data_IF_147008433670
#
_entry.id   IF_147008433670
#
_cell.length_a   1.000
_cell.length_b   1.000
_cell.length_c   1.000
_cell.angle_alpha   90.00
_cell.angle_beta   90.00
_cell.angle_gamma   90.00
#
_symmetry.space_group_name_H-M   'P 1'
#
loop_
_entity.id
_entity.type
_entity.pdbx_description
1 polymer ?
#
# COMPACT_ATOMS: atom_id res chain seq x y z
N UNK A 1 -26.91 -2.06 -22.37
CA UNK A 1 -26.27 -1.02 -22.48
C UNK A 1 -26.31 -0.69 -24.29
N UNK A 2 -26.06 0.89 -24.36
CA UNK A 2 -26.19 0.70 -26.12
C UNK A 2 -24.46 0.73 -26.16
N UNK A 3 -24.18 -0.16 -27.13
CA UNK A 3 -22.26 -0.08 -27.39
C UNK A 3 -22.45 1.07 -27.46
N UNK A 4 -20.76 1.61 -27.12
CA UNK A 4 -20.46 3.06 -28.08
C UNK A 4 -20.35 2.69 -29.41
N UNK A 5 -21.41 3.90 -29.84
CA UNK A 5 -20.91 3.90 -31.44
C UNK A 5 -19.44 3.97 -31.83
N UNK A 6 -18.24 3.06 -32.79
CA UNK A 6 -17.55 3.03 -33.25
C UNK A 6 -17.17 4.36 -33.97
N UNK A 7 -16.08 4.71 -34.03
CA UNK A 7 -15.84 6.06 -34.53
C UNK A 7 -15.52 5.91 -35.96
N UNK A 8 -15.95 6.20 -36.87
CA UNK A 8 -15.95 5.44 -38.18
C UNK A 8 -14.76 6.36 -39.02
N UNK A 9 -13.60 6.84 -38.45
CA UNK A 9 -12.34 7.92 -38.23
C UNK A 9 -11.32 6.59 -37.55
N UNK A 10 -10.29 6.26 -38.45
CA UNK A 10 -8.74 5.89 -37.84
C UNK A 10 -8.04 6.57 -36.70
N UNK A 11 -7.88 6.45 -35.51
CA UNK A 11 -7.07 7.22 -34.64
C UNK A 11 -6.19 8.32 -34.79
N UNK A 12 -6.03 9.36 -34.85
CA UNK A 12 -5.33 10.05 -34.90
C UNK A 12 -4.13 10.54 -33.81
N UNK A 13 -3.03 10.46 -34.58
CA UNK A 13 -1.38 10.17 -33.81
C UNK A 13 -1.28 11.57 -33.20
N UNK A 14 -0.52 12.28 -32.12
CA UNK A 14 -0.43 11.54 -31.02
C UNK A 14 -1.43 10.99 -30.11
N UNK A 15 -1.09 9.50 -29.73
CA UNK A 15 -2.12 8.88 -28.71
C UNK A 15 -2.36 9.10 -27.28
N UNK A 16 -2.87 9.23 -26.80
CA UNK A 16 -2.76 8.78 -24.99
C UNK A 16 -3.44 7.68 -24.43
N UNK A 17 -2.60 6.38 -23.76
CA UNK A 17 -3.09 5.84 -23.40
C UNK A 17 -3.46 5.59 -22.15
N UNK A 18 -4.80 5.20 -21.29
CA UNK A 18 -4.83 5.29 -19.89
C UNK A 18 -5.00 3.49 -19.59
N UNK A 19 -4.10 3.64 -18.25
CA UNK A 19 -5.01 1.62 -18.51
C UNK A 19 -4.99 1.59 -16.87
N UNK A 20 -6.20 0.82 -16.50
CA UNK A 20 -6.91 0.64 -14.81
C UNK A 20 -6.75 -0.63 -14.87
N UNK A 21 -5.98 -1.32 -13.78
CA UNK A 21 -5.94 -2.79 -13.65
C UNK A 21 -6.18 -3.04 -12.72
N UNK A 22 -7.97 -3.42 -12.98
CA UNK A 22 -8.78 -4.47 -11.39
C UNK A 22 -8.24 -5.52 -11.30
N UNK A 23 -8.94 -5.97 -10.33
CA UNK A 23 -8.57 -7.38 -9.44
C UNK A 23 -9.15 -8.45 -10.71
N UNK A 24 -10.40 -8.50 -11.06
CA UNK A 24 -10.90 -9.17 -12.23
C UNK A 24 -10.95 -8.70 -13.89
N UNK A 25 -10.56 -7.69 -14.23
CA UNK A 25 -10.15 -7.23 -15.43
C UNK A 25 -9.46 -6.06 -15.23
N UNK A 26 -8.83 -5.57 -16.90
CA UNK A 26 -7.73 -4.82 -17.00
C UNK A 26 -8.35 -3.93 -18.17
N UNK A 27 -9.30 -2.48 -17.93
CA UNK A 27 -9.41 -1.17 -18.08
C UNK A 27 -8.74 -0.80 -19.71
N UNK A 28 -8.65 -0.45 -20.46
CA UNK A 28 -7.87 0.25 -21.21
C UNK A 28 -8.89 1.01 -22.23
N UNK A 29 -8.09 2.41 -21.99
CA UNK A 29 -8.87 3.49 -23.23
C UNK A 29 -7.83 4.51 -23.69
N UNK A 30 -7.43 4.55 -25.09
CA UNK A 30 -6.49 5.27 -25.89
C UNK A 30 -8.00 6.43 -26.45
N UNK A 31 -7.05 7.68 -26.05
CA UNK A 31 -7.29 8.90 -27.24
C UNK A 31 -6.89 9.11 -27.51
N UNK A 32 -7.36 10.08 -28.94
CA UNK A 32 -6.23 10.38 -29.84
C UNK A 32 -6.55 12.06 -29.80
N UNK A 33 -5.95 12.72 -30.56
CA UNK A 33 -5.53 13.91 -30.83
C UNK A 33 -6.98 14.77 -31.07
N UNK A 34 -7.41 14.19 -31.19
CA UNK A 34 -9.57 15.03 -31.47
C UNK A 34 -9.92 14.44 -30.74
N UNK A 35 -9.95 13.89 -29.69
CA UNK A 35 -10.71 13.70 -28.14
C UNK A 35 -11.54 12.20 -28.36
N UNK A 36 -11.22 11.97 -29.58
CA UNK A 36 -12.32 10.13 -29.97
C UNK A 36 -11.29 9.30 -29.07
N UNK A 37 -12.54 8.18 -28.21
CA UNK A 37 -11.47 7.59 -27.52
C UNK A 37 -12.25 5.66 -28.06
N UNK A 38 -11.40 4.78 -27.71
CA UNK A 38 -11.67 3.34 -28.12
C UNK A 38 -11.29 2.80 -26.74
N UNK A 39 -11.63 1.70 -26.29
CA UNK A 39 -12.11 0.99 -25.04
C UNK A 39 -11.60 -0.30 -25.11
N UNK A 40 -10.97 -1.06 -24.29
CA UNK A 40 -10.73 -2.64 -24.21
C UNK A 40 -10.74 -2.73 -23.24
N UNK A 41 -11.30 -4.37 -22.86
CA UNK A 41 -11.33 -4.33 -21.69
C UNK A 41 -11.22 -5.98 -22.22
N UNK A 42 -10.37 -6.52 -20.97
CA UNK A 42 -9.42 -7.77 -21.07
C UNK A 42 -9.78 -8.27 -19.91
N UNK A 43 -9.79 -10.14 -18.85
CA UNK A 43 -9.76 -10.39 -18.25
C UNK A 43 -8.07 -10.18 -17.59
N UNK A 44 -8.74 -9.77 -16.61
CA UNK A 44 -6.36 -9.39 -15.42
C UNK A 44 -6.09 -10.89 -15.35
N UNK A 45 -4.92 -10.66 -15.17
CA UNK A 45 -3.55 -11.27 -14.74
C UNK A 45 -3.13 -11.56 -13.33
N UNK A 46 -3.85 -12.47 -12.45
CA UNK A 46 -3.49 -11.91 -11.32
C UNK A 46 -2.18 -12.21 -10.79
N UNK A 47 -1.29 -13.68 -11.19
CA UNK A 47 0.14 -13.09 -10.98
C UNK A 47 0.94 -12.69 -11.77
N UNK A 48 0.52 -11.89 -12.78
CA UNK A 48 1.39 -10.96 -13.77
C UNK A 48 0.33 -9.92 -14.02
N UNK A 49 0.18 -8.49 -13.40
CA UNK A 49 -0.87 -7.82 -13.91
C UNK A 49 -0.33 -7.35 -15.16
N UNK A 50 1.29 -7.07 -15.52
CA UNK A 50 1.72 -6.51 -16.63
C UNK A 50 1.23 -7.43 -17.80
N UNK A 51 0.85 -8.39 -17.94
CA UNK A 51 0.30 -9.36 -18.95
C UNK A 51 -0.90 -8.80 -19.19
N UNK A 52 -1.99 -8.47 -18.24
CA UNK A 52 -2.98 -8.18 -18.63
C UNK A 52 -3.11 -6.69 -19.56
N UNK A 53 -2.12 -6.06 -19.06
CA UNK A 53 -2.05 -4.29 -19.84
C UNK A 53 -1.55 -4.95 -21.04
N UNK A 54 -0.64 -5.74 -21.46
CA UNK A 54 -0.50 -6.08 -22.91
C UNK A 54 -1.47 -6.82 -23.65
N UNK A 55 -2.43 -7.35 -22.98
CA UNK A 55 -3.74 -8.49 -23.50
C UNK A 55 -4.35 -7.16 -24.03
N UNK A 56 -4.65 -6.27 -23.14
CA UNK A 56 -5.43 -4.67 -23.39
C UNK A 56 -4.78 -3.85 -24.59
N UNK A 57 -3.60 -3.99 -25.14
CA UNK A 57 -3.03 -3.64 -26.11
C UNK A 57 -3.31 -4.16 -27.07
N UNK A 58 -2.60 -5.25 -27.22
CA UNK A 58 -2.79 -6.36 -28.27
C UNK A 58 -4.13 -6.49 -29.01
N UNK A 59 -5.38 -6.55 -27.99
CA UNK A 59 -7.08 -6.68 -28.28
C UNK A 59 -7.13 -5.36 -29.02
N UNK A 60 -6.42 -4.39 -28.20
CA UNK A 60 -7.18 -2.73 -28.97
C UNK A 60 -6.31 -2.36 -30.27
N UNK A 61 -5.12 -3.07 -30.51
CA UNK A 61 -4.34 -3.17 -31.93
C UNK A 61 -4.93 -4.17 -32.90
N UNK A 62 -5.66 -5.21 -32.44
CA UNK A 62 -6.33 -5.76 -33.22
C UNK A 62 -7.81 -5.18 -33.62
N UNK A 63 -8.41 -4.55 -32.83
CA UNK A 63 -9.67 -3.88 -33.17
C UNK A 63 -9.61 -2.73 -34.40
N UNK A 64 -8.22 -1.72 -33.70
CA UNK A 64 -7.99 -0.86 -34.46
C UNK A 64 -7.62 -1.61 -36.18
N UNK A 65 -6.78 -2.48 -36.14
CA UNK A 65 -6.14 -3.03 -37.45
C UNK A 65 -4.71 -2.61 -37.44
N UNK A 66 -3.90 -2.69 -36.34
CA UNK A 66 -2.63 -2.31 -36.47
C UNK A 66 -2.09 -3.31 -35.19
N UNK A 67 -0.80 -3.48 -35.36
CA UNK A 67 0.19 -3.76 -34.13
C UNK A 67 0.01 -3.24 -33.08
N UNK A 68 0.51 -3.82 -32.11
CA UNK A 68 1.08 -3.69 -30.60
C UNK A 68 2.24 -2.53 -30.49
N UNK A 69 3.18 -2.62 -31.14
CA UNK A 69 4.70 -1.80 -31.74
C UNK A 69 4.14 -0.68 -32.17
N UNK A 70 2.48 -0.59 -33.06
CA UNK A 70 2.48 0.72 -33.94
C UNK A 70 1.74 1.76 -32.86
N UNK A 71 1.15 0.96 -31.78
CA UNK A 71 -0.10 1.19 -30.63
C UNK A 71 0.91 2.35 -29.58
N UNK A 72 2.41 1.50 -29.42
CA UNK A 72 3.22 2.26 -28.53
C UNK A 72 4.07 2.90 -28.91
N UNK A 73 4.45 2.62 -30.60
CA UNK A 73 5.14 4.07 -30.85
C UNK A 73 4.49 5.37 -31.12
N UNK A 74 3.16 5.10 -31.46
CA UNK A 74 2.52 6.66 -31.56
C UNK A 74 1.79 6.92 -30.08
N UNK A 75 2.18 6.25 -29.45
CA UNK A 75 1.86 6.75 -27.89
C UNK A 75 2.61 7.57 -27.39
N UNK A 76 1.92 9.06 -26.97
CA UNK A 76 2.90 9.98 -26.37
C UNK A 76 2.83 10.10 -24.46
N UNK A 77 1.62 9.44 -24.50
CA UNK A 77 1.85 9.50 -22.91
C UNK A 77 1.12 8.17 -22.61
N UNK A 78 1.24 7.69 -21.72
CA UNK A 78 0.75 5.93 -21.00
C UNK A 78 0.66 6.68 -19.66
N UNK A 79 -0.72 6.34 -18.92
CA UNK A 79 -1.19 6.22 -17.98
C UNK A 79 -1.51 5.25 -17.31
N UNK A 80 -1.11 4.53 -16.31
CA UNK A 80 -1.25 3.40 -15.42
C UNK A 80 -1.72 3.58 -14.36
N UNK A 81 -2.95 3.41 -13.56
CA UNK A 81 -3.68 2.49 -12.65
C UNK A 81 -4.10 1.77 -12.23
N UNK A 82 -4.03 1.47 -10.85
CA UNK A 82 -4.07 0.14 -9.87
C UNK A 82 -4.88 0.00 -8.87
N UNK A 83 -5.96 -0.38 -8.95
CA UNK A 83 -6.31 -0.93 -7.78
C UNK A 83 -5.91 -2.42 -6.77
N UNK A 84 -5.04 -2.64 -7.24
CA UNK A 84 -4.59 -4.72 -6.71
C UNK A 84 -3.82 -4.19 -5.00
N UNK A 85 -3.79 -2.47 -4.54
CA UNK A 85 -3.26 -2.04 -3.50
C UNK A 85 -4.65 -2.11 -2.61
N UNK A 86 -5.52 -1.97 -2.91
CA UNK A 86 -6.87 -1.41 -2.55
C UNK A 86 -7.81 -2.43 -2.14
N UNK A 87 -7.42 -3.67 -3.03
CA UNK A 87 -8.27 -4.98 -3.17
C UNK A 87 -8.00 -5.99 -2.40
N UNK A 88 -6.48 -5.63 -2.29
CA UNK A 88 -5.74 -6.71 -1.30
C UNK A 88 -5.97 -6.26 0.49
N UNK A 89 -6.34 -5.17 0.50
CA UNK A 89 -6.95 -4.41 1.70
C UNK A 89 -8.13 -4.60 2.08
N UNK A 90 -8.81 -4.79 1.33
CA UNK A 90 -10.65 -4.41 1.42
C UNK A 90 -10.84 -6.20 1.18
N UNK A 91 -10.06 -6.96 0.58
CA UNK A 91 -10.07 -8.49 0.55
C UNK A 91 -9.59 -8.93 1.90
N UNK A 92 -8.23 -8.31 2.83
CA UNK A 92 -7.72 -8.84 3.91
C UNK A 92 -6.70 -9.98 3.67
N UNK A 93 -6.04 -10.02 2.11
CA UNK A 93 -5.15 -10.74 1.62
C UNK A 93 -3.60 -10.23 1.83
N UNK A 94 -3.57 -9.15 2.38
CA UNK A 94 -2.32 -8.29 2.79
C UNK A 94 -1.07 -9.54 3.84
N UNK A 95 0.01 -9.27 3.88
CA UNK A 95 0.68 -9.83 5.07
C UNK A 95 0.71 -9.78 6.10
N UNK A 96 0.95 -10.69 6.70
CA UNK A 96 0.23 -10.69 8.94
C UNK A 96 1.48 -9.73 9.28
N UNK A 97 0.73 -8.36 9.58
CA UNK A 97 1.57 -7.63 9.99
C UNK A 97 2.00 -7.92 11.82
N UNK A 98 3.24 -7.34 11.93
CA UNK A 98 3.53 -6.97 13.37
C UNK A 98 4.13 -5.80 13.65
N UNK A 99 3.57 -5.06 14.51
CA UNK A 99 3.75 -3.56 14.81
C UNK A 99 4.98 -3.54 16.10
N UNK A 100 5.83 -2.51 15.99
CA UNK A 100 6.55 -1.96 17.11
C UNK A 100 6.09 -1.14 17.11
N UNK A 101 5.59 -0.34 18.71
CA UNK A 101 5.43 1.24 18.50
C UNK A 101 5.55 1.63 20.30
N UNK A 102 6.17 2.63 19.82
CA UNK A 102 6.76 3.28 21.54
C UNK A 102 5.89 2.38 22.53
N UNK A 103 6.52 2.17 23.76
CA UNK A 103 5.37 2.05 25.05
C UNK A 103 4.04 3.17 25.75
N UNK A 104 3.55 2.49 26.16
CA UNK A 104 2.14 3.04 25.85
C UNK A 104 1.28 3.90 24.92
N UNK A 105 1.48 2.69 23.67
CA UNK A 105 1.15 3.46 22.29
C UNK A 105 0.41 2.69 21.63
N UNK A 106 0.89 1.18 21.95
CA UNK A 106 0.18 -0.30 21.39
C UNK A 106 -1.39 0.01 21.29
N UNK A 107 -2.18 0.83 21.62
CA UNK A 107 -3.69 1.02 21.74
C UNK A 107 -3.88 2.21 20.29
N UNK A 108 -2.63 2.75 19.69
CA UNK A 108 -3.27 4.00 18.70
C UNK A 108 -4.27 3.59 17.73
N UNK A 109 -3.66 2.40 16.89
CA UNK A 109 -4.62 1.96 16.30
C UNK A 109 -5.91 1.41 16.22
N UNK A 110 -6.85 1.08 17.70
CA UNK A 110 -7.95 1.15 17.84
C UNK A 110 -8.49 2.43 18.46
N UNK A 111 -7.34 3.30 19.48
CA UNK A 111 -8.26 4.42 20.04
C UNK A 111 -7.99 5.22 18.64
N UNK A 112 -7.68 5.60 17.55
CA UNK A 112 -7.65 6.29 16.74
C UNK A 112 -7.22 7.68 17.01
N UNK A 113 -8.48 8.46 16.59
CA UNK A 113 -8.74 9.61 17.07
C UNK A 113 -10.08 10.10 17.98
N UNK A 114 -10.41 8.61 18.82
CA UNK A 114 -10.80 8.75 19.59
C UNK A 114 -12.57 8.79 19.33
N UNK A 115 -12.46 8.75 17.75
CA UNK A 115 -13.72 8.82 17.67
C UNK A 115 -14.60 7.49 16.84
N UNK A 116 -15.88 7.40 17.35
CA UNK A 116 -16.58 5.66 16.61
C UNK A 116 -17.30 5.72 15.13
N UNK A 117 -17.80 4.70 14.95
CA UNK A 117 -18.65 5.03 13.50
C UNK A 117 -20.12 5.12 14.45
N UNK A 118 -20.36 4.55 15.10
CA UNK A 118 -21.53 4.47 16.31
C UNK A 118 -21.52 5.82 17.36
N UNK A 119 -20.83 6.56 17.12
CA UNK A 119 -20.91 7.63 18.29
C UNK A 119 -21.59 7.54 19.54
N UNK A 120 -23.36 7.28 19.67
CA UNK A 120 -23.98 6.83 20.29
C UNK A 120 -24.43 5.59 20.95
N UNK A 121 -23.63 4.74 19.91
CA UNK A 121 -23.96 3.24 20.06
C UNK A 121 -22.65 2.51 20.82
N UNK A 122 -22.76 2.66 22.13
CA UNK A 122 -21.60 2.25 23.07
C UNK A 122 -21.39 0.32 22.92
N UNK A 123 -22.17 -0.36 22.99
CA UNK A 123 -21.86 -1.79 22.33
C UNK A 123 -21.41 -2.02 20.83
N UNK A 124 -21.56 -1.02 19.98
CA UNK A 124 -20.87 -0.56 18.39
C UNK A 124 -19.35 -1.30 18.73
N UNK A 125 -19.35 -2.53 17.97
CA UNK A 125 -17.92 -2.84 17.89
C UNK A 125 -16.74 -1.58 17.31
N UNK A 126 -15.74 -1.63 17.54
CA UNK A 126 -14.60 -1.03 16.97
C UNK A 126 -14.55 -1.26 15.57
N UNK A 127 -13.67 -0.95 14.46
CA UNK A 127 -13.68 -1.24 13.27
C UNK A 127 -12.82 -2.06 13.35
N UNK A 128 -12.30 -3.04 12.82
CA UNK A 128 -11.49 -4.14 12.53
C UNK A 128 -10.34 -3.28 12.25
N UNK A 129 -8.80 -3.77 12.73
CA UNK A 129 -7.65 -3.18 13.13
C UNK A 129 -6.84 -4.18 12.16
N UNK A 130 -5.99 -4.13 11.48
CA UNK A 130 -4.94 -4.57 10.47
C UNK A 130 -3.73 -5.80 11.65
N UNK A 131 -3.74 -4.99 12.55
CA UNK A 131 -2.79 -5.50 13.66
C UNK A 131 -3.63 -5.99 14.83
N UNK A 132 -3.34 -7.49 15.43
CA UNK A 132 -3.97 -7.63 16.46
C UNK A 132 -3.29 -7.08 18.00
N UNK A 133 -3.57 -7.12 19.20
CA UNK A 133 -3.64 -6.66 19.92
C UNK A 133 -2.57 -7.19 20.18
N UNK A 134 -2.24 -8.63 20.40
CA UNK A 134 -0.76 -9.30 20.75
C UNK A 134 0.57 -9.53 19.89
N UNK A 135 0.48 -8.55 18.61
CA UNK A 135 1.40 -8.56 17.80
C UNK A 135 1.87 -7.04 17.56
N UNK A 136 1.23 -6.27 18.31
CA UNK A 136 1.50 -4.81 18.74
C UNK A 136 2.90 -4.85 20.42
N UNK A 137 3.65 -4.82 20.03
CA UNK A 137 4.70 -5.42 21.30
C UNK A 137 5.61 -3.30 21.33
N UNK A 138 6.05 -3.46 22.46
CA UNK A 138 6.50 -1.87 23.27
C UNK A 138 8.06 -1.93 22.50
N UNK A 139 8.09 -1.00 22.35
CA UNK A 139 9.87 -0.65 22.28
C UNK A 139 9.66 0.36 23.44
N UNK A 140 10.53 0.55 24.37
CA UNK A 140 10.91 1.50 25.26
C UNK A 140 11.72 2.71 24.43
N UNK A 141 11.85 3.59 25.07
CA UNK A 141 12.35 4.82 24.52
C UNK A 141 11.54 6.19 24.08
N UNK A 142 12.11 7.30 23.61
CA UNK A 142 11.11 8.28 23.76
C UNK A 142 12.31 9.91 23.50
N UNK A 143 11.74 10.24 21.88
CA UNK A 143 11.28 11.42 21.41
C UNK A 143 10.83 12.39 21.83
N UNK A 144 11.27 13.46 22.63
CA UNK A 144 10.24 14.84 23.35
C UNK A 144 9.64 15.63 21.90
N UNK A 145 8.38 15.90 22.42
CA UNK A 145 7.81 17.43 21.49
C UNK A 145 9.05 18.18 20.54
N UNK A 146 9.97 18.66 21.39
CA UNK A 146 10.90 19.32 20.57
C UNK A 146 11.76 18.84 19.87
N UNK A 147 11.84 17.30 20.10
CA UNK A 147 12.76 16.18 19.08
C UNK A 147 13.98 15.90 19.86
N UNK A 148 13.58 16.35 21.12
CA UNK A 148 14.80 15.78 22.18
C UNK A 148 15.03 14.22 22.41
N UNK A 149 16.09 13.90 22.52
CA UNK A 149 15.71 12.09 23.04
C UNK A 149 15.97 12.66 25.04
N UNK A 150 14.73 11.78 25.05
CA UNK A 150 14.49 11.75 26.96
C UNK A 150 14.88 10.03 27.14
N UNK A 151 14.86 9.22 26.28
CA UNK A 151 15.34 8.14 26.58
C UNK A 151 15.41 7.39 25.45
N UNK A 152 16.51 6.35 25.18
CA UNK A 152 17.41 5.72 24.30
C UNK A 152 16.41 4.43 23.99
N UNK A 153 16.07 3.95 23.06
CA UNK A 153 15.08 2.92 22.81
C UNK A 153 16.23 1.51 23.59
N UNK A 154 15.35 0.48 24.06
CA UNK A 154 16.21 -0.75 24.72
C UNK A 154 16.01 -1.81 23.40
N UNK A 155 17.52 -1.89 23.43
CA UNK A 155 17.90 -3.33 21.92
C UNK A 155 17.57 -4.66 22.62
N UNK A 156 17.51 -4.67 23.70
CA UNK A 156 17.78 -5.74 24.40
C UNK A 156 16.35 -6.47 24.24
N UNK A 157 15.16 -5.83 24.17
CA UNK A 157 13.70 -6.42 24.20
C UNK A 157 13.20 -7.22 22.29
N UNK A 158 14.06 -6.31 21.29
CA UNK A 158 13.95 -6.73 19.89
C UNK A 158 14.16 -8.42 19.87
N UNK A 159 14.86 -9.05 20.56
CA UNK A 159 15.08 -10.04 20.08
C UNK A 159 13.78 -11.53 20.32
N UNK A 160 13.68 -10.87 21.60
CA UNK A 160 11.93 -11.61 22.04
C UNK A 160 10.97 -11.29 21.14
N UNK A 161 10.70 -9.99 20.99
CA UNK A 161 9.77 -9.61 19.31
C UNK A 161 10.01 -10.02 18.58
N UNK A 162 11.52 -10.27 17.23
CA UNK A 162 11.55 -11.08 16.66
C UNK A 162 10.90 -12.99 16.58
N UNK A 163 11.57 -13.13 18.01
CA UNK A 163 11.00 -14.63 17.97
C UNK A 163 9.26 -14.97 18.24
N UNK A 164 8.92 -13.88 18.69
CA UNK A 164 7.22 -13.44 19.01
C UNK A 164 6.83 -13.67 17.83
N UNK A 165 7.22 -12.72 16.60
CA UNK A 165 6.67 -12.38 15.26
C UNK A 165 6.97 -13.61 14.42
N UNK A 166 8.46 -14.55 14.78
CA UNK A 166 8.06 -15.28 13.81
C UNK A 166 7.62 -16.91 14.09
N UNK A 167 7.45 -17.05 15.50
CA UNK A 167 6.34 -18.09 16.15
C UNK A 167 5.07 -17.95 15.96
N UNK A 168 4.68 -16.66 15.46
CA UNK A 168 3.01 -16.45 15.16
C UNK A 168 3.00 -16.28 13.83
N UNK A 169 4.30 -16.46 13.00
CA UNK A 169 4.35 -16.28 11.51
C UNK A 169 3.66 -15.00 10.51
N UNK A 170 4.18 -13.94 11.33
CA UNK A 170 4.72 -12.40 11.00
C UNK A 170 5.09 -12.15 9.26
N UNK A 171 5.05 -11.73 8.40
CA UNK A 171 5.57 -11.66 7.43
C UNK A 171 6.45 -10.45 6.97
N UNK A 172 5.79 -9.20 7.66
CA UNK A 172 6.01 -7.90 7.62
C UNK A 172 5.87 -7.03 9.17
N UNK A 173 6.90 -6.51 8.74
CA UNK A 173 7.00 -5.44 10.38
C UNK A 173 6.79 -4.13 10.03
N UNK A 174 5.85 -3.18 10.98
CA UNK A 174 5.78 -2.36 10.73
C UNK A 174 6.51 -1.73 12.06
N UNK A 175 7.11 -0.68 12.32
CA UNK A 175 7.80 0.72 13.04
C UNK A 175 7.11 1.63 13.28
N UNK A 176 6.54 2.11 14.35
CA UNK A 176 5.73 3.22 14.43
C UNK A 176 6.02 3.69 16.07
N UNK A 177 7.42 4.82 15.88
CA UNK A 177 7.78 5.55 17.09
C UNK A 177 7.06 6.77 17.08
N UNK A 178 7.15 6.86 18.82
CA UNK A 178 6.21 8.57 19.08
C UNK A 178 7.62 9.35 18.54
N UNK A 179 7.16 10.53 18.00
CA UNK A 179 7.81 11.78 17.93
C UNK A 179 8.72 11.47 16.89
N UNK A 180 8.43 9.81 15.73
CA UNK A 180 9.68 9.53 15.06
C UNK A 180 9.65 10.21 13.71
N UNK A 181 8.64 11.54 13.45
CA UNK A 181 8.58 12.36 12.26
C UNK A 181 9.72 13.79 12.63
N UNK A 182 9.66 14.01 13.70
CA UNK A 182 10.71 14.99 14.58
C UNK A 182 12.30 14.59 14.21
N UNK A 183 12.53 13.33 14.25
CA UNK A 183 13.84 12.60 14.73
C UNK A 183 13.64 10.68 14.46
N UNK A 184 14.40 10.31 13.37
CA UNK A 184 13.45 8.79 12.85
C UNK A 184 14.96 8.05 13.59
N UNK A 185 16.17 8.73 14.46
CA UNK A 185 17.04 7.99 14.79
C UNK A 185 16.81 6.56 15.64
N UNK A 186 15.67 6.28 15.94
CA UNK A 186 15.20 5.36 16.60
C UNK A 186 14.33 4.59 16.05
N UNK A 187 13.93 5.17 15.03
CA UNK A 187 13.05 3.63 14.10
C UNK A 187 13.81 3.29 13.33
N UNK A 188 15.37 3.99 12.68
CA UNK A 188 16.48 3.50 12.05
C UNK A 188 17.65 2.34 13.26
N UNK A 189 17.61 2.78 14.30
CA UNK A 189 18.05 1.71 15.43
C UNK A 189 17.33 0.83 15.54
N UNK A 190 15.75 0.45 15.38
CA UNK A 190 14.76 -0.60 15.42
C UNK A 190 14.97 -1.31 14.05
N UNK A 191 15.09 -0.65 12.86
CA UNK A 191 14.85 -1.12 11.74
C UNK A 191 16.37 -2.38 11.62
N UNK A 192 17.50 -1.62 12.05
CA UNK A 192 18.76 -2.07 11.56
C UNK A 192 19.05 -3.29 12.98
N UNK A 193 18.17 -3.56 14.07
CA UNK A 193 18.30 -4.31 14.60
C UNK A 193 17.64 -5.20 14.34
N UNK A 194 16.35 -5.17 14.07
CA UNK A 194 15.27 -6.39 13.24
C UNK A 194 15.71 -7.07 11.81
N UNK A 195 17.06 -6.11 11.27
CA UNK A 195 17.36 -6.45 9.77
C UNK A 195 18.21 -7.40 10.74
N UNK A 196 19.25 -6.97 11.39
CA UNK A 196 20.42 -7.96 12.10
C UNK A 196 20.00 -9.19 12.67
N UNK A 197 19.32 -9.18 13.33
CA UNK A 197 18.30 -10.36 13.75
C UNK A 197 16.99 -11.93 12.85
N UNK A 198 17.47 -11.07 11.70
CA UNK A 198 16.66 -11.38 10.44
C UNK A 198 14.75 -11.27 10.71
N UNK A 199 14.53 -10.52 11.54
CA UNK A 199 13.37 -10.48 12.16
C UNK A 199 12.15 -11.12 10.93
N UNK A 200 12.00 -10.11 9.35
CA UNK A 200 11.67 -9.89 8.16
C UNK A 200 12.56 -9.17 7.40
N UNK A 201 12.46 -10.00 6.06
CA UNK A 201 12.71 -9.07 4.88
C UNK A 201 11.98 -7.78 4.45
N UNK A 202 10.84 -7.34 5.20
CA UNK A 202 9.83 -6.51 4.81
C UNK A 202 9.43 -5.23 6.36
N UNK A 203 10.17 -4.57 6.40
CA UNK A 203 10.71 -4.36 7.18
C UNK A 203 9.40 -2.62 6.54
N UNK A 204 8.78 -1.69 7.37
CA UNK A 204 8.00 -0.61 7.12
C UNK A 204 8.37 0.28 8.38
N UNK A 205 9.68 1.17 8.21
CA UNK A 205 9.29 2.69 9.09
C UNK A 205 8.71 3.59 8.99
N UNK A 206 7.91 4.06 10.15
CA UNK A 206 6.62 4.95 10.22
C UNK A 206 7.35 6.56 9.11
N UNK A 207 8.50 6.99 10.06
CA UNK A 207 8.82 8.12 9.58
C UNK A 207 9.17 8.08 8.41
N UNK A 208 10.05 6.46 7.67
CA UNK A 208 9.98 7.01 6.04
C UNK A 208 8.78 7.43 5.42
N UNK A 209 7.43 5.92 5.99
CA UNK A 209 6.79 5.62 4.50
C UNK A 209 5.93 7.00 4.82
N UNK A 210 5.94 7.74 5.71
CA UNK A 210 4.52 8.94 5.84
C UNK A 210 5.22 9.62 6.93
N UNK A 211 6.16 10.62 6.58
CA UNK A 211 6.88 11.93 7.91
C UNK A 211 6.09 12.63 8.48
N UNK A 212 4.72 12.29 9.17
CA UNK A 212 3.43 13.44 9.48
C UNK A 212 3.39 13.39 10.80
N UNK A 213 3.55 14.45 11.27
CA UNK A 213 2.55 14.62 12.65
C UNK A 213 0.99 13.57 13.05
N UNK A 214 1.02 13.02 14.02
CA UNK A 214 -0.40 12.20 13.90
C UNK A 214 0.19 11.18 14.30
N UNK A 215 0.44 10.11 15.46
CA UNK A 215 0.56 8.93 15.39
C UNK A 215 -0.51 7.92 15.13
N UNK A 216 -1.85 7.92 15.05
CA UNK A 216 -2.62 7.42 14.38
C UNK A 216 -1.93 7.36 13.11
N UNK A 217 -1.99 8.04 12.35
CA UNK A 217 -2.23 8.22 10.85
C UNK A 217 -0.87 7.89 10.43
N UNK A 218 -0.04 8.22 11.15
CA UNK A 218 1.56 7.57 11.05
C UNK A 218 1.74 6.44 10.96
N UNK A 219 1.24 5.49 12.24
CA UNK A 219 1.11 3.98 12.67
C UNK A 219 0.01 3.03 11.44
N UNK A 220 -0.99 3.61 11.21
CA UNK A 220 -1.78 2.71 10.34
C UNK A 220 -0.89 3.14 8.57
N UNK A 221 -0.18 4.16 8.56
CA UNK A 221 0.54 4.41 7.20
C UNK A 221 0.95 2.78 6.95
N UNK A 222 2.06 3.16 8.03
CA UNK A 222 2.98 1.97 8.10
C UNK A 222 2.95 0.77 8.26
N UNK A 223 1.48 0.32 8.89
CA UNK A 223 1.21 -1.06 8.65
C UNK A 223 0.16 -1.19 7.60
N UNK A 224 -0.36 -0.38 6.80
CA UNK A 224 -0.98 -0.32 5.28
C UNK A 224 0.39 -0.64 4.40
N UNK A 225 1.18 -0.23 4.50
CA UNK A 225 2.60 -0.23 3.80
C UNK A 225 3.07 -1.64 4.11
N UNK A 226 3.29 -2.15 4.98
CA UNK A 226 3.88 -3.66 5.51
C UNK A 226 2.92 -4.39 5.08
N UNK A 227 1.66 -4.20 5.36
CA UNK A 227 0.90 -5.50 4.76
C UNK A 227 0.96 -5.69 2.89
N UNK A 228 1.04 -4.27 2.50
CA UNK A 228 0.84 -4.47 0.90
C UNK A 228 2.56 -4.99 0.70
N UNK A 229 3.25 -5.12 1.40
CA UNK A 229 4.76 -5.68 0.95
C UNK A 229 4.91 -7.29 0.17
N UNK A 230 3.85 -7.73 0.10
CA UNK A 230 3.40 -9.11 -0.32
C UNK A 230 2.70 -8.79 -1.76
N UNK A 231 1.86 -7.59 -2.15
CA UNK A 231 1.56 -7.75 -3.81
C UNK A 231 2.25 -6.89 -4.68
N UNK A 232 3.55 -6.65 -4.40
CA UNK A 232 4.77 -5.96 -5.26
C UNK A 232 5.63 -7.38 -5.80
#
# INVERSE_FOLDING_TARGET
>A
MPTPAEPATPPQAPWRIGVDVGGTFTDLVLADRSGATWVSKVPSVPQDPSQGVLHAIDRLAADLGTSTGDVLTRCSLFVHGSTVATNTLLEGKGAKVGLLTTEGFCDALEIRRGLREEQWDHRAPYAPVMVVRYLRLPVAGRIDADGSESAPPCLDDFAAAAATFAAEGVEAVAVALFNSFLDDHHEQAVVAELTRLGASERISASATVAPVMGEYERTSTAVVNAALARAS
#
